data_IF_969463074991
#
_entry.id   IF_969463074991
#
_cell.length_a   1.000
_cell.length_b   1.000
_cell.length_c   1.000
_cell.angle_alpha   90.00
_cell.angle_beta   90.00
_cell.angle_gamma   90.00
#
_symmetry.space_group_name_H-M   'P 1'
#
loop_
_entity.id
_entity.type
_entity.pdbx_description
1 polymer ?
#
# COMPACT_ATOMS: atom_id res chain seq x y z
N UNK A 1 -2.62 -2.88 -5.45
CA UNK A 1 -2.54 -3.94 -4.64
C UNK A 1 -3.69 -5.05 -5.61
N UNK A 2 -3.23 -6.32 -6.44
CA UNK A 2 -3.74 -6.81 -7.13
C UNK A 2 -4.44 -8.09 -6.08
N UNK A 3 -5.33 -8.17 -5.26
CA UNK A 3 -5.70 -9.33 -5.08
C UNK A 3 -5.74 -10.70 -5.56
N UNK A 4 -4.61 -11.28 -5.10
CA UNK A 4 -5.21 -13.08 -6.10
C UNK A 4 -6.14 -13.50 -5.52
N UNK A 5 -6.93 -13.17 -4.52
CA UNK A 5 -8.30 -13.94 -3.86
C UNK A 5 -9.55 -13.81 -5.10
N UNK A 6 -9.76 -14.73 -5.37
CA UNK A 6 -11.39 -15.61 -6.29
C UNK A 6 -12.01 -15.53 -5.16
N UNK A 7 -13.16 -14.82 -5.23
CA UNK A 7 -14.42 -14.91 -4.80
C UNK A 7 -15.20 -16.08 -5.34
N UNK A 8 -14.90 -17.65 -5.12
CA UNK A 8 -15.93 -19.06 -5.66
C UNK A 8 -17.35 -18.56 -5.57
N UNK A 9 -17.82 -17.92 -4.24
CA UNK A 9 -19.09 -17.70 -4.67
C UNK A 9 -19.56 -16.82 -5.27
N UNK A 10 -19.43 -15.83 -5.37
CA UNK A 10 -19.14 -14.83 -6.21
C UNK A 10 -19.68 -14.94 -7.71
N UNK A 11 -17.91 -15.89 -8.13
CA UNK A 11 -17.82 -16.55 -9.12
C UNK A 11 -19.47 -17.48 -9.67
N UNK A 12 -19.33 -18.65 -8.91
CA UNK A 12 -20.20 -19.40 -9.08
C UNK A 12 -21.70 -18.66 -9.76
N UNK A 13 -22.33 -17.51 -8.55
CA UNK A 13 -23.49 -16.83 -9.15
C UNK A 13 -23.71 -16.23 -10.33
N UNK A 14 -22.07 -15.55 -10.50
CA UNK A 14 -22.64 -14.69 -11.83
C UNK A 14 -22.25 -15.78 -13.16
N UNK A 15 -21.87 -17.13 -13.25
CA UNK A 15 -21.41 -17.85 -14.49
C UNK A 15 -22.63 -18.64 -14.19
N UNK A 16 -23.19 -19.82 -13.58
CA UNK A 16 -24.62 -19.96 -13.19
C UNK A 16 -25.79 -19.12 -14.12
N UNK A 17 -26.57 -19.63 -15.40
CA UNK A 17 -27.76 -19.25 -15.97
C UNK A 17 -28.76 -18.69 -15.08
N UNK A 18 -29.24 -17.70 -15.15
CA UNK A 18 -30.59 -17.41 -14.59
C UNK A 18 -31.70 -18.79 -14.69
N UNK A 19 -31.93 -19.19 -15.27
CA UNK A 19 -32.95 -20.54 -15.74
C UNK A 19 -32.21 -21.60 -15.42
N UNK A 20 -30.95 -21.74 -14.68
CA UNK A 20 -30.77 -23.06 -14.18
C UNK A 20 -30.02 -22.74 -12.45
N UNK A 21 -30.65 -21.55 -11.95
CA UNK A 21 -30.60 -20.76 -10.83
C UNK A 21 -31.02 -21.21 -9.27
N UNK A 22 -32.01 -22.92 -8.91
CA UNK A 22 -32.19 -23.31 -7.90
C UNK A 22 -30.89 -23.39 -7.04
N UNK A 23 -31.48 -22.93 -5.75
CA UNK A 23 -30.74 -22.47 -4.68
C UNK A 23 -29.83 -24.14 -4.10
N UNK A 24 -30.81 -25.02 -4.63
CA UNK A 24 -29.86 -26.20 -4.09
C UNK A 24 -28.72 -26.65 -5.02
N UNK A 25 -28.87 -26.38 -6.71
CA UNK A 25 -27.85 -26.74 -7.73
C UNK A 25 -26.83 -25.43 -7.03
N UNK A 26 -27.21 -24.36 -6.87
CA UNK A 26 -26.32 -23.11 -6.75
C UNK A 26 -25.12 -24.11 -5.34
N UNK A 27 -25.56 -24.20 -4.02
CA UNK A 27 -24.97 -24.88 -3.40
C UNK A 27 -24.30 -26.17 -3.73
N UNK A 28 -24.86 -26.93 -4.56
CA UNK A 28 -24.51 -28.07 -4.87
C UNK A 28 -22.99 -27.76 -5.77
N UNK A 29 -23.23 -26.89 -6.66
CA UNK A 29 -22.16 -26.83 -7.70
C UNK A 29 -20.62 -25.79 -6.86
N UNK A 30 -21.32 -25.00 -5.67
CA UNK A 30 -20.24 -24.35 -4.56
C UNK A 30 -19.48 -25.55 -3.86
N UNK A 31 -19.89 -26.75 -3.49
CA UNK A 31 -19.66 -27.56 -2.74
C UNK A 31 -18.14 -28.02 -3.68
N UNK A 32 -18.91 -28.90 -4.83
CA UNK A 32 -18.30 -29.76 -5.83
C UNK A 32 -16.75 -28.26 -6.33
N UNK A 33 -16.80 -26.85 -6.13
CA UNK A 33 -15.53 -25.90 -6.26
C UNK A 33 -14.91 -25.72 -4.90
N UNK A 34 -14.90 -26.46 -3.98
CA UNK A 34 -14.75 -26.38 -2.34
C UNK A 34 -12.97 -27.08 -2.62
N UNK A 35 -12.86 -27.84 -3.19
CA UNK A 35 -11.33 -27.92 -3.09
C UNK A 35 -10.60 -27.14 -4.17
N UNK A 36 -11.22 -26.29 -4.89
CA UNK A 36 -10.78 -25.43 -5.73
C UNK A 36 -10.49 -24.12 -5.14
N UNK A 37 -11.01 -23.83 -3.87
CA UNK A 37 -11.22 -22.47 -3.11
C UNK A 37 -10.06 -22.76 -1.90
N UNK A 38 -9.65 -24.02 -1.72
CA UNK A 38 -9.16 -24.20 -0.67
C UNK A 38 -7.36 -24.39 -1.38
N UNK A 39 -7.45 -24.84 -2.61
CA UNK A 39 -6.27 -24.25 -3.06
C UNK A 39 -5.68 -23.28 -3.80
N UNK A 40 -6.86 -22.28 -3.93
CA UNK A 40 -6.82 -20.85 -4.71
C UNK A 40 -5.84 -20.15 -3.08
N UNK A 41 -6.52 -20.42 -1.72
CA UNK A 41 -6.56 -19.89 -0.56
C UNK A 41 -4.73 -20.07 -0.40
N UNK A 42 -4.35 -21.60 -0.20
CA UNK A 42 -3.27 -21.81 -0.12
C UNK A 42 -2.38 -20.80 -1.61
N UNK A 43 -2.77 -21.30 -2.44
CA UNK A 43 -2.01 -20.41 -3.12
C UNK A 43 -1.47 -18.64 -3.04
N UNK A 44 -2.68 -17.91 -2.55
CA UNK A 44 -2.55 -16.35 -2.10
C UNK A 44 -1.48 -16.63 -0.84
N UNK A 45 -1.59 -17.45 0.44
CA UNK A 45 -0.87 -17.47 0.73
C UNK A 45 0.75 -17.52 0.59
N UNK A 46 0.53 -18.47 -0.59
CA UNK A 46 1.90 -18.44 -1.05
C UNK A 46 2.97 -16.93 -1.80
N UNK A 47 1.96 -16.91 -2.71
CA UNK A 47 2.16 -15.45 -3.81
C UNK A 47 2.38 -14.25 -2.47
N UNK A 48 2.14 -14.44 -1.03
CA UNK A 48 2.30 -13.02 -0.37
C UNK A 48 3.28 -13.33 0.06
N UNK A 49 3.87 -14.67 0.85
CA UNK A 49 5.08 -14.99 1.01
C UNK A 49 6.33 -14.60 0.28
N UNK A 50 6.00 -15.22 -0.96
CA UNK A 50 7.00 -15.36 -1.89
C UNK A 50 7.07 -13.72 -2.43
N UNK A 51 6.28 -12.83 -2.06
CA UNK A 51 6.65 -11.14 -1.69
C UNK A 51 6.63 -10.80 -1.03
N UNK A 52 7.09 -11.25 0.09
CA UNK A 52 7.38 -10.64 1.36
C UNK A 52 9.24 -11.28 0.99
N UNK A 53 9.24 -12.41 0.92
CA UNK A 53 10.61 -12.64 0.35
C UNK A 53 11.63 -11.83 -0.54
N UNK A 54 10.83 -11.90 -1.81
CA UNK A 54 11.10 -10.89 -2.89
C UNK A 54 11.50 -9.37 -2.46
N UNK A 55 10.64 -8.35 -1.57
CA UNK A 55 10.72 -7.59 -0.84
C UNK A 55 12.05 -7.69 0.51
N UNK A 56 12.38 -8.08 1.29
CA UNK A 56 13.38 -8.93 2.12
C UNK A 56 14.42 -8.93 1.47
N UNK A 57 15.13 -7.59 0.79
CA UNK A 57 16.60 -7.12 0.15
C UNK A 57 17.43 -6.86 1.21
N UNK A 58 18.36 -7.84 1.48
CA UNK A 58 19.53 -7.35 2.62
C UNK A 58 20.29 -6.43 2.80
N UNK A 59 20.19 -5.20 1.37
CA UNK A 59 20.75 -4.39 1.38
C UNK A 59 20.01 -3.32 2.44
N UNK A 60 17.81 -3.20 1.80
CA UNK A 60 17.39 -2.42 3.01
C UNK A 60 17.82 -3.04 4.26
N UNK A 61 17.36 -4.03 4.59
CA UNK A 61 17.67 -4.37 6.05
C UNK A 61 18.89 -4.07 6.76
N UNK A 62 20.15 -3.73 5.70
CA UNK A 62 21.70 -3.56 6.46
C UNK A 62 21.37 -1.78 6.23
N UNK A 63 21.14 -1.38 5.67
CA UNK A 63 20.82 0.59 5.53
C UNK A 63 19.68 0.95 6.67
N UNK A 64 18.77 0.27 7.02
CA UNK A 64 17.87 0.64 8.14
C UNK A 64 18.47 0.10 9.07
N UNK A 65 19.26 -0.67 9.78
CA UNK A 65 20.11 -1.17 10.81
C UNK A 65 20.88 0.13 10.55
N UNK A 66 21.84 0.18 9.86
CA UNK A 66 22.71 1.48 9.69
C UNK A 66 22.31 2.56 10.20
N UNK A 67 21.29 3.29 9.68
CA UNK A 67 20.78 4.39 9.71
C UNK A 67 20.09 4.69 11.64
N UNK A 68 19.50 3.28 11.74
CA UNK A 68 18.70 3.32 13.12
C UNK A 68 20.19 3.26 14.44
N UNK A 69 21.05 2.89 13.99
CA UNK A 69 22.40 2.00 14.65
C UNK A 69 22.94 4.34 15.05
N UNK A 70 22.98 4.69 13.86
CA UNK A 70 23.77 5.89 13.57
C UNK A 70 22.75 7.25 14.20
N UNK A 71 21.53 7.30 14.01
CA UNK A 71 20.49 8.16 14.25
C UNK A 71 19.65 8.05 15.69
N UNK A 72 19.80 7.23 16.38
CA UNK A 72 18.81 6.61 17.26
C UNK A 72 19.15 7.99 18.59
N UNK A 73 19.90 8.49 17.97
CA UNK A 73 20.26 9.48 19.40
C UNK A 73 19.75 10.85 19.32
N UNK A 74 19.29 10.68 18.34
CA UNK A 74 18.02 12.44 17.62
C UNK A 74 16.42 12.03 17.72
N UNK A 75 16.00 10.98 18.02
CA UNK A 75 14.96 10.66 17.99
C UNK A 75 14.23 10.74 19.27
N UNK A 76 12.82 11.28 19.47
CA UNK A 76 12.33 11.56 20.62
C UNK A 76 11.77 10.71 21.69
N UNK A 77 11.41 10.02 20.74
CA UNK A 77 11.02 8.04 21.15
C UNK A 77 12.01 7.36 21.12
N UNK A 78 13.09 6.66 22.20
CA UNK A 78 14.18 5.58 21.76
C UNK A 78 13.61 4.37 21.19
N UNK A 79 12.25 4.03 21.43
CA UNK A 79 11.36 3.04 20.87
C UNK A 79 11.29 2.85 19.07
N UNK A 80 11.13 4.28 18.78
CA UNK A 80 10.71 4.21 17.08
C UNK A 80 11.94 4.24 16.09
N UNK A 81 11.83 3.82 15.15
CA UNK A 81 12.94 3.19 14.40
C UNK A 81 12.64 3.82 12.92
N UNK A 82 13.61 4.17 12.11
CA UNK A 82 13.31 4.62 10.57
C UNK A 82 13.28 3.46 10.14
N UNK A 83 12.20 3.15 9.11
CA UNK A 83 11.71 2.64 7.74
C UNK A 83 11.64 2.81 6.61
N UNK A 84 12.25 2.03 5.97
CA UNK A 84 11.86 1.94 4.29
C UNK A 84 11.07 1.61 4.06
N UNK A 85 10.12 1.79 3.13
CA UNK A 85 9.26 1.35 2.83
C UNK A 85 9.59 1.56 1.24
N UNK A 86 8.22 0.91 0.18
CA UNK A 86 8.66 0.83 -1.43
C UNK A 86 7.55 2.13 -1.42
N UNK A 87 7.90 2.84 -2.60
CA UNK A 87 6.92 3.96 -3.41
C UNK A 87 5.44 3.19 -3.19
N UNK A 88 4.65 3.63 -2.81
CA UNK A 88 3.23 3.42 -2.47
C UNK A 88 2.58 4.35 -4.03
N UNK A 89 2.31 3.65 -5.21
CA UNK A 89 2.01 4.05 -6.06
C UNK A 89 0.46 4.33 -6.18
N UNK A 90 -0.58 5.60 -5.76
CA UNK A 90 -1.50 5.64 -6.00
C UNK A 90 -1.92 5.96 -7.12
N UNK A 91 -3.44 5.55 -7.42
CA UNK A 91 -3.59 5.81 -8.69
C UNK A 91 -4.28 6.87 -9.00
N UNK A 92 -5.09 7.27 -10.27
CA UNK A 92 -5.80 8.37 -10.69
C UNK A 92 -7.43 8.35 -10.48
N UNK A 93 -7.55 9.55 -9.32
CA UNK A 93 -9.09 9.40 -8.81
C UNK A 93 -10.01 8.77 -9.57
N UNK A 94 -11.26 8.38 -9.67
CA UNK A 94 -11.76 8.09 -11.03
C UNK A 94 -13.07 9.49 -10.36
N UNK A 95 -13.31 10.03 -11.72
CA UNK A 95 -14.20 10.93 -12.01
C UNK A 95 -15.47 10.87 -12.31
N UNK A 96 -16.38 11.36 -12.33
CA UNK A 96 -17.66 11.30 -13.02
C UNK A 96 -17.46 11.87 -14.98
N UNK A 97 -17.98 11.13 -15.45
CA UNK A 97 -17.46 11.79 -17.06
C UNK A 97 -18.23 12.83 -17.27
N UNK A 98 -19.70 13.05 -17.07
CA UNK A 98 -20.72 14.04 -16.87
C UNK A 98 -20.39 15.19 -16.24
N UNK A 99 -19.54 15.65 -15.63
CA UNK A 99 -19.62 16.56 -14.56
C UNK A 99 -18.85 18.07 -15.20
N UNK A 100 -19.74 18.72 -15.82
CA UNK A 100 -19.12 19.87 -16.38
C UNK A 100 -18.71 21.36 -15.54
N UNK A 101 -18.79 20.89 -14.14
CA UNK A 101 -18.58 22.01 -13.02
C UNK A 101 -17.83 21.97 -11.93
N UNK A 102 -17.68 21.20 -11.18
CA UNK A 102 -16.86 20.11 -10.37
C UNK A 102 -16.49 19.16 -10.66
N UNK A 103 -15.00 18.10 -10.42
CA UNK A 103 -14.68 16.99 -11.00
C UNK A 103 -14.95 16.91 -9.18
N UNK A 104 -16.53 15.72 -9.31
CA UNK A 104 -16.96 15.52 -8.26
C UNK A 104 -16.00 13.82 -8.28
N UNK A 105 -14.94 13.97 -7.21
CA UNK A 105 -14.09 12.66 -7.16
C UNK A 105 -15.26 11.68 -6.52
N UNK A 106 -15.02 10.28 -6.74
CA UNK A 106 -15.39 9.73 -5.82
C UNK A 106 -15.26 9.12 -4.31
N UNK A 107 -15.72 9.19 -3.05
CA UNK A 107 -15.15 9.22 -2.14
C UNK A 107 -15.35 7.59 -1.55
N UNK A 108 -14.21 7.65 -1.01
CA UNK A 108 -13.92 6.01 -0.55
C UNK A 108 -14.30 5.99 0.75
N UNK A 109 -15.14 5.30 1.46
CA UNK A 109 -15.90 4.95 2.82
C UNK A 109 -15.56 4.11 3.72
N UNK A 110 -15.12 3.89 4.89
CA UNK A 110 -15.27 3.08 5.51
C UNK A 110 -16.04 2.01 6.23
N UNK A 111 -16.47 0.73 6.48
CA UNK A 111 -18.16 0.48 6.77
C UNK A 111 -18.20 1.30 8.27
N UNK A 112 -19.47 1.93 8.01
CA UNK A 112 -20.01 2.88 9.38
C UNK A 112 -19.43 4.04 9.95
N UNK A 113 -18.81 4.41 8.40
CA UNK A 113 -18.31 6.04 8.29
C UNK A 113 -19.72 6.87 7.47
N UNK A 114 -20.28 8.27 7.94
CA UNK A 114 -21.44 8.58 7.35
C UNK A 114 -20.81 10.27 6.65
N UNK A 115 -21.10 10.48 5.42
CA UNK A 115 -20.48 11.28 4.87
C UNK A 115 -20.45 12.39 5.89
N UNK A 116 -19.79 13.31 5.88
CA UNK A 116 -19.34 14.46 6.28
C UNK A 116 -19.00 15.35 5.38
N UNK A 117 -20.17 16.62 5.10
CA UNK A 117 -19.68 17.76 4.36
C UNK A 117 -18.74 18.40 4.25
N UNK A 118 -17.71 18.68 3.99
CA UNK A 118 -16.15 19.59 3.87
C UNK A 118 -15.21 18.61 4.19
N UNK A 119 -15.44 17.15 4.74
CA UNK A 119 -14.22 16.16 4.50
C UNK A 119 -13.34 16.31 3.33
N UNK A 120 -11.93 16.77 3.27
CA UNK A 120 -11.24 15.60 2.31
C UNK A 120 -11.16 14.37 1.93
N UNK A 121 -12.51 13.55 1.38
CA UNK A 121 -12.56 12.60 1.10
C UNK A 121 -11.84 11.94 0.50
N UNK A 122 -11.10 10.33 0.57
CA UNK A 122 -10.08 9.83 -0.05
C UNK A 122 -10.85 9.29 -1.30
N UNK A 123 -10.11 9.80 -2.33
CA UNK A 123 -10.74 9.13 -3.75
C UNK A 123 -10.82 7.93 -4.34
N UNK A 124 -11.68 7.49 -4.93
CA UNK A 124 -11.44 5.92 -4.98
C UNK A 124 -10.65 6.35 -6.79
N UNK A 125 -9.64 5.32 -6.33
CA UNK A 125 -8.76 5.55 -7.95
C UNK A 125 -8.78 4.26 -8.51
N UNK A 126 -8.29 4.60 -9.75
CA UNK A 126 -8.19 3.56 -10.96
C UNK A 126 -6.73 3.28 -11.25
N UNK A 127 -6.55 1.89 -11.19
CA UNK A 127 -5.67 1.50 -11.60
C UNK A 127 -3.56 2.29 -12.01
N UNK A 128 -3.18 2.51 -11.16
CA UNK A 128 -1.43 2.65 -11.51
C UNK A 128 -1.24 3.49 -12.57
N UNK A 129 -1.28 4.95 -12.50
CA UNK A 129 -0.40 6.19 -13.05
C UNK A 129 0.18 7.10 -11.92
N UNK A 130 1.98 7.52 -12.10
CA UNK A 130 2.48 8.52 -11.61
C UNK A 130 2.07 9.49 -11.05
N UNK A 131 1.67 10.05 -9.80
CA UNK A 131 1.00 10.84 -8.85
C UNK A 131 2.77 11.40 -8.70
N UNK A 132 3.15 12.73 -7.87
CA UNK A 132 4.54 12.96 -7.78
C UNK A 132 5.19 12.31 -6.37
N UNK A 133 4.05 11.98 -5.58
CA UNK A 133 4.48 10.94 -4.55
C UNK A 133 5.00 10.01 -5.80
N UNK A 134 4.31 9.06 -6.45
CA UNK A 134 4.84 8.06 -7.73
C UNK A 134 5.93 8.27 -7.98
N UNK A 135 6.77 9.23 -8.16
CA UNK A 135 7.85 9.56 -9.18
C UNK A 135 9.00 9.27 -8.12
N UNK A 136 8.48 8.66 -6.86
CA UNK A 136 9.92 8.24 -6.30
C UNK A 136 10.04 6.61 -5.92
N UNK A 137 10.91 6.13 -6.04
CA UNK A 137 11.37 4.47 -5.81
C UNK A 137 11.31 3.63 -4.64
N UNK A 138 11.58 4.61 -3.30
CA UNK A 138 10.58 4.02 -1.95
C UNK A 138 10.86 5.20 -0.83
N UNK A 139 10.03 5.51 0.22
CA UNK A 139 10.01 6.84 1.44
C UNK A 139 10.61 5.95 2.35
N UNK A 140 11.19 6.79 3.25
CA UNK A 140 12.09 6.63 4.20
C UNK A 140 10.85 7.37 5.22
N UNK A 141 10.74 6.50 5.97
CA UNK A 141 9.77 6.77 6.99
C UNK A 141 11.05 7.03 8.41
N UNK A 142 10.46 8.69 8.96
CA UNK A 142 11.82 8.76 10.49
C UNK A 142 10.44 9.43 11.29
N UNK A 143 11.20 8.86 12.66
CA UNK A 143 10.45 9.31 14.04
C UNK A 143 10.18 10.68 14.29
N UNK A 144 9.41 10.72 14.90
CA UNK A 144 9.88 12.74 15.30
C UNK A 144 11.00 12.47 16.14
N UNK A 145 12.15 13.75 15.27
CA UNK A 145 13.17 14.10 16.54
C UNK A 145 13.18 15.41 16.98
N UNK A 146 14.23 14.60 17.91
CA UNK A 146 14.25 16.02 19.31
C UNK A 146 14.99 17.14 18.59
N UNK A 147 14.12 18.47 18.30
CA UNK A 147 14.42 19.76 17.57
C UNK A 147 15.13 20.53 18.46
N UNK A 148 15.74 19.94 19.97
CA UNK A 148 16.78 20.57 20.33
C UNK A 148 17.84 20.53 20.32
N UNK A 149 18.13 19.74 19.80
CA UNK A 149 19.48 18.66 19.64
C UNK A 149 19.64 19.16 17.75
N UNK A 150 18.87 18.87 17.23
CA UNK A 150 19.35 18.69 15.55
C UNK A 150 17.73 19.53 15.04
N UNK A 151 18.00 20.55 13.77
CA UNK A 151 16.55 21.21 13.29
C UNK A 151 16.32 19.55 12.00
N UNK A 152 15.02 19.97 11.68
CA UNK A 152 14.26 18.56 10.55
C UNK A 152 15.25 18.99 9.48
N UNK A 153 16.05 20.37 9.63
CA UNK A 153 16.52 20.21 7.27
C UNK A 153 17.80 19.67 7.68
N UNK A 154 18.25 20.05 9.10
CA UNK A 154 19.57 19.20 9.21
C UNK A 154 19.59 17.75 8.54
N UNK A 155 18.77 16.86 9.75
CA UNK A 155 18.59 15.38 9.96
C UNK A 155 18.31 14.80 8.74
N UNK A 156 17.39 15.66 7.93
CA UNK A 156 17.02 15.54 6.30
C UNK A 156 18.53 15.54 5.43
N UNK A 157 18.97 16.43 5.59
CA UNK A 157 20.42 16.65 4.61
C UNK A 157 21.40 15.73 5.23
N UNK A 158 21.56 15.06 6.36
CA UNK A 158 22.59 14.04 7.02
C UNK A 158 21.79 12.46 6.46
N UNK A 159 20.45 12.57 6.63
CA UNK A 159 19.91 11.14 6.28
C UNK A 159 20.50 11.35 4.14
N UNK A 160 19.56 12.17 3.86
CA UNK A 160 20.01 12.05 2.01
C UNK A 160 21.20 11.80 2.00
N UNK A 161 22.53 12.25 2.89
CA UNK A 161 23.56 12.00 2.12
C UNK A 161 24.22 10.38 2.69
N UNK A 162 23.67 9.42 3.42
CA UNK A 162 23.76 8.43 3.31
C UNK A 162 22.73 8.07 2.73
N UNK A 163 21.79 8.24 1.88
CA UNK A 163 21.18 7.16 1.23
C UNK A 163 21.67 7.12 0.26
N UNK A 164 21.99 8.66 -0.45
CA UNK A 164 22.36 8.88 -1.71
C UNK A 164 23.91 7.89 -2.03
N UNK A 165 24.36 7.79 -1.21
CA UNK A 165 25.46 7.06 -1.15
C UNK A 165 25.54 5.54 -1.35
N UNK A 166 24.82 5.07 -1.03
CA UNK A 166 24.13 4.02 -1.09
C UNK A 166 23.29 3.21 -1.85
N UNK A 167 22.22 4.11 -1.96
CA UNK A 167 21.13 3.93 -2.95
C UNK A 167 21.61 3.25 -4.62
N UNK A 168 20.87 2.51 -4.85
CA UNK A 168 20.84 2.15 -6.83
C UNK A 168 20.66 3.30 -7.40
N UNK A 169 21.43 3.19 -8.38
CA UNK A 169 21.49 4.50 -9.26
C UNK A 169 20.33 4.76 -10.00
N UNK A 170 19.41 5.85 -10.11
CA UNK A 170 18.31 5.95 -10.72
C UNK A 170 17.46 5.71 -9.61
N UNK A 171 17.70 5.62 -8.55
CA UNK A 171 16.17 5.31 -7.36
C UNK A 171 15.95 6.65 -6.65
N UNK A 172 14.97 6.96 -7.07
CA UNK A 172 14.33 8.39 -6.20
C UNK A 172 13.99 8.01 -5.07
N UNK A 173 13.89 8.94 -3.94
CA UNK A 173 12.94 8.77 -3.02
C UNK A 173 12.70 9.95 -2.09
N UNK A 174 12.08 9.69 -0.95
CA UNK A 174 11.30 10.87 -0.40
C UNK A 174 11.68 10.98 1.47
N UNK A 175 11.99 11.74 2.22
CA UNK A 175 12.04 11.63 3.75
C UNK A 175 10.40 11.97 3.96
N UNK A 176 9.97 11.42 4.59
CA UNK A 176 8.32 11.80 5.52
C UNK A 176 8.82 11.33 7.00
N UNK A 177 8.07 12.05 7.51
CA UNK A 177 8.19 12.35 9.35
C UNK A 177 6.93 12.06 9.89
N UNK A 178 7.13 11.09 10.85
CA UNK A 178 5.78 10.40 11.18
C UNK A 178 5.68 10.90 12.86
#
# INVERSE_FOLDING_TARGET
MRSYRINMDRLVNQLVPHYLGGRKLILFLQSILQPLNSLNIGWVTWADEKRIEAAMTSQVIMMEYFLNRKFGKYFLNTSERIVISDGVVNGVPIYWEASNEDMNQFPLYKEGESEIEGHPSVPLRWKDEKTPTGDVSFVVSCPTINTKIVSQEEFTAMISFYIDRYRIAGKKFKVLYI
#
